data_IF_443284133325
#
_entry.id   IF_443284133325
#
_cell.length_a   1.000
_cell.length_b   1.000
_cell.length_c   1.000
_cell.angle_alpha   90.00
_cell.angle_beta   90.00
_cell.angle_gamma   90.00
#
_symmetry.space_group_name_H-M   'P 1'
#
loop_
_entity.id
_entity.type
_entity.pdbx_description
1 polymer ?
#
# COMPACT_ATOMS: atom_id res chain seq x y z
N UNK A 1 -4.46 16.20 -11.63
CA UNK A 1 -5.48 15.99 -12.87
C UNK A 1 -6.78 15.22 -12.70
N UNK A 2 -6.66 14.18 -11.89
CA UNK A 2 -7.74 13.10 -12.11
C UNK A 2 -8.97 13.84 -11.36
N UNK A 3 -8.94 14.96 -10.27
CA UNK A 3 -10.44 15.85 -10.41
C UNK A 3 -10.89 16.63 -11.27
N UNK A 4 -9.99 16.81 -12.59
CA UNK A 4 -10.30 18.17 -13.36
C UNK A 4 -10.99 16.98 -14.72
N UNK A 5 -10.30 15.40 -14.48
CA UNK A 5 -11.01 14.67 -15.34
C UNK A 5 -12.26 14.49 -14.92
N UNK A 6 -12.36 14.05 -13.42
CA UNK A 6 -13.71 13.15 -12.71
C UNK A 6 -14.70 14.43 -12.88
N UNK A 7 -14.43 15.78 -12.85
CA UNK A 7 -15.24 17.15 -12.99
C UNK A 7 -16.00 16.70 -14.66
N UNK A 8 -15.16 16.96 -15.11
CA UNK A 8 -15.34 16.67 -16.91
C UNK A 8 -16.30 15.72 -17.27
N UNK A 9 -15.61 14.50 -16.59
CA UNK A 9 -16.45 12.90 -17.17
C UNK A 9 -17.79 13.05 -16.04
N UNK A 10 -17.77 13.97 -15.25
CA UNK A 10 -19.71 14.24 -14.99
C UNK A 10 -20.45 14.72 -15.35
N UNK A 11 -19.85 15.71 -16.23
CA UNK A 11 -20.29 17.15 -16.56
C UNK A 11 -20.77 16.28 -18.11
N UNK A 12 -19.88 15.73 -18.73
CA UNK A 12 -20.38 14.87 -20.07
C UNK A 12 -20.90 13.59 -19.47
N UNK A 13 -21.42 12.92 -18.50
CA UNK A 13 -21.98 11.96 -18.23
C UNK A 13 -23.26 12.24 -17.96
N UNK A 14 -23.56 13.57 -17.26
CA UNK A 14 -25.02 14.31 -17.06
C UNK A 14 -25.70 14.72 -18.41
N UNK A 15 -25.15 15.69 -19.46
CA UNK A 15 -25.27 16.10 -20.48
C UNK A 15 -25.72 14.50 -21.34
N UNK A 16 -24.81 13.67 -21.38
CA UNK A 16 -25.75 12.85 -22.38
C UNK A 16 -26.85 12.12 -21.27
N UNK A 17 -26.85 12.10 -20.21
CA UNK A 17 -27.97 11.26 -19.86
C UNK A 17 -29.16 11.89 -20.02
N UNK A 18 -28.99 12.88 -19.82
CA UNK A 18 -30.16 14.58 -20.10
C UNK A 18 -30.68 14.27 -21.53
N UNK A 19 -29.78 14.24 -22.36
CA UNK A 19 -30.36 14.19 -23.79
C UNK A 19 -31.09 13.15 -24.04
N UNK A 20 -30.47 11.44 -23.80
CA UNK A 20 -30.97 10.04 -23.75
C UNK A 20 -32.83 10.44 -22.90
N UNK A 21 -33.00 11.04 -21.78
CA UNK A 21 -34.01 10.61 -21.43
C UNK A 21 -34.85 11.58 -21.87
N UNK A 22 -34.88 12.86 -22.18
CA UNK A 22 -35.37 13.90 -23.00
C UNK A 22 -35.98 12.78 -24.86
N UNK A 23 -35.36 12.16 -24.91
CA UNK A 23 -35.51 11.48 -26.58
C UNK A 23 -35.80 10.05 -26.05
N UNK A 24 -35.26 9.33 -25.78
CA UNK A 24 -35.79 7.39 -25.72
C UNK A 24 -34.90 6.78 -24.43
N UNK A 25 -35.55 5.83 -23.81
CA UNK A 25 -35.48 5.27 -22.61
C UNK A 25 -34.87 4.18 -23.13
N UNK A 26 -35.18 3.69 -24.07
CA UNK A 26 -33.90 1.61 -24.06
C UNK A 26 -32.55 2.21 -24.28
N UNK A 27 -32.42 3.16 -25.32
CA UNK A 27 -31.23 3.68 -25.98
C UNK A 27 -30.81 4.67 -24.54
N UNK A 28 -31.25 5.17 -23.66
CA UNK A 28 -30.63 5.69 -22.26
C UNK A 28 -30.02 4.57 -21.32
N UNK A 29 -30.58 3.03 -21.03
CA UNK A 29 -30.25 2.71 -20.48
C UNK A 29 -28.79 1.53 -20.75
N UNK A 30 -28.99 1.52 -22.08
CA UNK A 30 -27.80 0.73 -23.34
C UNK A 30 -26.79 1.37 -22.91
N UNK A 31 -26.99 2.65 -23.08
CA UNK A 31 -25.94 3.68 -22.50
C UNK A 31 -25.24 4.06 -21.19
N UNK A 32 -26.02 4.16 -20.79
CA UNK A 32 -25.38 3.53 -19.10
C UNK A 32 -25.36 2.63 -18.35
N UNK A 33 -25.80 1.52 -19.23
CA UNK A 33 -25.03 0.05 -18.60
C UNK A 33 -23.43 -0.01 -19.36
N UNK A 34 -23.57 1.05 -20.50
CA UNK A 34 -22.00 0.34 -21.32
C UNK A 34 -21.06 1.13 -20.85
N UNK A 35 -21.61 2.68 -20.36
CA UNK A 35 -20.83 3.46 -19.62
C UNK A 35 -20.26 2.99 -18.27
N UNK A 36 -21.06 2.80 -17.17
CA UNK A 36 -21.31 1.99 -16.12
C UNK A 36 -19.81 0.58 -16.20
N UNK A 37 -20.13 0.16 -17.49
CA UNK A 37 -19.01 -1.10 -17.44
C UNK A 37 -17.62 -0.39 -18.19
N UNK A 38 -17.55 0.22 -18.45
CA UNK A 38 -16.38 0.85 -18.82
C UNK A 38 -15.74 1.58 -17.82
N UNK A 39 -16.15 2.88 -17.05
CA UNK A 39 -16.14 3.03 -16.12
C UNK A 39 -15.02 1.93 -15.12
N UNK A 40 -16.37 1.24 -14.75
CA UNK A 40 -15.96 0.06 -13.93
C UNK A 40 -14.33 -0.41 -14.29
N UNK A 41 -13.97 -1.02 -15.46
CA UNK A 41 -12.93 -1.73 -16.11
C UNK A 41 -12.13 -0.48 -15.65
N UNK A 42 -11.91 0.90 -16.72
CA UNK A 42 -11.32 1.84 -16.15
C UNK A 42 -10.53 2.16 -14.55
N UNK A 43 -11.48 2.52 -13.47
CA UNK A 43 -11.34 2.11 -12.11
C UNK A 43 -10.68 1.13 -11.57
N UNK A 44 -11.01 -0.32 -12.19
CA UNK A 44 -10.01 -1.16 -11.66
C UNK A 44 -8.65 -1.33 -12.39
N UNK A 45 -8.92 -0.76 -13.90
CA UNK A 45 -7.48 -0.37 -14.34
C UNK A 45 -6.59 1.18 -13.68
N UNK A 46 -7.06 1.69 -12.99
CA UNK A 46 -6.53 2.61 -12.37
C UNK A 46 -5.21 2.55 -11.97
N UNK A 47 -5.59 1.53 -11.11
CA UNK A 47 -4.12 1.49 -10.04
C UNK A 47 -3.19 -0.05 -10.64
N UNK A 48 -3.55 -0.34 -12.20
CA UNK A 48 -2.48 -1.22 -11.97
C UNK A 48 -1.08 -1.14 -12.73
N UNK A 49 -0.76 0.19 -12.97
CA UNK A 49 0.42 0.50 -13.08
C UNK A 49 1.30 0.72 -11.71
N UNK A 50 0.59 1.05 -10.30
CA UNK A 50 1.14 0.91 -9.14
C UNK A 50 1.74 -0.42 -8.54
N UNK A 51 3.04 -0.80 -9.53
CA UNK A 51 3.45 -1.79 -8.40
C UNK A 51 4.69 -0.78 -8.21
N UNK A 52 5.55 -1.62 -7.14
CA UNK A 52 6.72 -0.73 -6.83
C UNK A 52 7.94 -1.05 -7.81
N UNK A 53 8.61 -0.58 -8.03
CA UNK A 53 9.87 -0.49 -8.74
C UNK A 53 10.73 -1.16 -8.33
N UNK A 54 11.94 -2.62 -8.59
CA UNK A 54 12.38 -3.47 -8.27
C UNK A 54 12.81 -2.84 -7.73
N UNK A 55 13.64 -1.41 -7.33
CA UNK A 55 14.64 -0.78 -7.07
C UNK A 55 14.33 0.11 -5.23
N UNK A 56 12.91 -0.05 -5.73
CA UNK A 56 11.91 0.47 -4.17
C UNK A 56 11.52 -0.44 -3.49
N UNK A 57 11.58 -1.81 -3.93
CA UNK A 57 11.29 -2.92 -3.00
C UNK A 57 13.03 -3.56 -2.45
N UNK A 58 14.43 -3.12 -3.75
CA UNK A 58 15.59 -3.46 -2.48
C UNK A 58 16.18 -2.28 -1.83
N UNK A 59 15.83 -0.97 -1.70
CA UNK A 59 15.76 -0.23 -0.92
C UNK A 59 14.72 -0.17 0.54
N UNK A 60 13.72 -1.03 0.35
CA UNK A 60 12.92 -1.05 1.09
C UNK A 60 13.03 -2.49 2.31
N UNK A 61 13.92 -3.28 1.57
CA UNK A 61 14.57 -4.58 1.76
C UNK A 61 15.57 -4.60 2.92
N UNK A 62 16.71 -2.90 2.37
CA UNK A 62 17.98 -2.86 2.97
C UNK A 62 17.06 -1.88 4.65
N UNK A 63 16.61 -0.92 3.90
CA UNK A 63 16.12 -0.08 5.43
C UNK A 63 15.83 -1.32 6.70
N UNK A 64 14.40 -2.37 6.19
CA UNK A 64 14.65 -3.40 7.16
C UNK A 64 15.84 -3.82 7.74
N UNK A 65 16.41 -4.02 7.07
CA UNK A 65 17.89 -5.14 7.50
C UNK A 65 18.77 -3.99 8.48
N UNK A 66 18.54 -2.43 7.93
CA UNK A 66 19.12 -1.69 8.71
C UNK A 66 18.61 -1.25 10.08
N UNK A 67 17.05 -1.22 10.34
CA UNK A 67 16.59 -1.34 11.70
C UNK A 67 16.84 -2.53 12.35
N UNK A 68 16.66 -3.77 11.74
CA UNK A 68 16.77 -4.78 12.30
C UNK A 68 18.31 -5.12 13.04
N UNK A 69 19.22 -4.49 12.39
CA UNK A 69 20.81 -4.20 12.65
C UNK A 69 20.55 -3.25 14.03
N UNK A 70 19.71 -2.30 13.62
CA UNK A 70 19.80 -1.15 15.38
C UNK A 70 18.87 -1.49 15.92
N UNK A 71 18.35 -2.36 15.94
CA UNK A 71 17.35 -3.05 17.26
C UNK A 71 18.33 -4.05 18.08
N UNK A 72 19.27 -4.84 17.43
CA UNK A 72 20.03 -5.74 17.52
C UNK A 72 21.71 -5.12 17.96
N UNK A 73 22.29 -3.89 17.67
CA UNK A 73 23.38 -3.58 18.48
C UNK A 73 23.69 -3.60 19.78
N UNK A 74 22.81 -3.28 20.23
CA UNK A 74 22.83 -3.49 22.05
C UNK A 74 22.72 -4.98 22.80
N UNK A 75 22.61 -6.26 21.49
CA UNK A 75 22.26 -7.21 22.00
C UNK A 75 23.45 -8.30 22.49
N UNK A 76 24.80 -8.00 21.93
CA UNK A 76 25.80 -8.35 22.07
C UNK A 76 26.55 -7.65 23.74
N UNK A 77 26.14 -6.67 23.97
CA UNK A 77 26.64 -5.90 24.89
C UNK A 77 25.56 -6.61 25.77
N UNK A 78 24.66 -6.57 26.17
CA UNK A 78 23.50 -7.06 26.71
C UNK A 78 23.87 -8.84 27.38
N UNK A 79 24.19 -9.42 26.27
CA UNK A 79 24.45 -10.84 26.40
C UNK A 79 26.06 -11.52 27.28
N UNK A 80 26.95 -10.20 26.66
CA UNK A 80 27.92 -10.29 27.86
C UNK A 80 27.46 -9.84 28.86
N UNK A 81 27.00 -8.62 29.35
CA UNK A 81 26.78 -8.25 31.00
C UNK A 81 25.76 -9.93 31.62
N UNK A 82 25.22 -10.84 30.75
CA UNK A 82 24.37 -11.78 31.38
C UNK A 82 25.46 -12.75 31.57
N UNK A 83 26.28 -13.06 30.69
CA UNK A 83 27.31 -13.94 30.71
C UNK A 83 28.19 -13.79 32.27
N UNK A 84 28.57 -12.38 32.19
CA UNK A 84 29.26 -11.77 33.54
C UNK A 84 28.47 -12.19 34.18
N UNK A 85 27.08 -11.66 34.70
CA UNK A 85 26.82 -12.19 35.85
C UNK A 85 26.14 -13.55 36.36
N UNK A 86 26.27 -14.43 35.38
CA UNK A 86 25.86 -15.90 35.45
C UNK A 86 27.38 -16.84 35.88
N UNK A 87 28.76 -15.85 35.88
CA UNK A 87 30.02 -16.24 36.10
C UNK A 87 29.94 -16.35 37.55
N UNK A 88 29.66 -14.88 37.88
CA UNK A 88 29.77 -14.59 38.97
C UNK A 88 28.90 -15.34 40.05
N UNK A 89 27.71 -15.81 39.89
CA UNK A 89 26.62 -16.31 40.41
C UNK A 89 27.60 -17.98 40.70
N UNK A 90 28.14 -18.66 39.25
CA UNK A 90 28.76 -19.74 39.35
C UNK A 90 30.01 -19.74 40.67
N UNK A 91 30.75 -18.58 40.81
CA UNK A 91 32.05 -18.58 41.72
C UNK A 91 31.43 -18.74 42.52
N UNK A 92 30.12 -18.20 43.41
CA UNK A 92 30.01 -17.41 44.87
C UNK A 92 29.26 -18.93 44.91
N UNK A 93 28.67 -20.19 44.35
CA UNK A 93 28.40 -21.06 44.44
C UNK A 93 29.48 -22.54 44.73
N UNK A 94 30.63 -22.16 43.97
CA UNK A 94 31.59 -23.16 44.31
C UNK A 94 32.67 -22.51 45.19
N UNK A 95 32.27 -21.42 45.55
CA UNK A 95 33.07 -20.88 46.89
C UNK A 95 32.69 -21.24 48.40
N UNK A 96 31.70 -21.44 48.75
CA UNK A 96 30.77 -22.24 49.73
C UNK A 96 30.73 -23.30 49.38
#
# INVERSE_FOLDING_TARGET
MARRLIGWGAVWAAGSAAAFVLLDPILAAFLAILGLCVWGVAALASDWDRHSSFEQRELDRARRRAERHERGRGARERDRARWAAHQQRRSDRSSR
#
